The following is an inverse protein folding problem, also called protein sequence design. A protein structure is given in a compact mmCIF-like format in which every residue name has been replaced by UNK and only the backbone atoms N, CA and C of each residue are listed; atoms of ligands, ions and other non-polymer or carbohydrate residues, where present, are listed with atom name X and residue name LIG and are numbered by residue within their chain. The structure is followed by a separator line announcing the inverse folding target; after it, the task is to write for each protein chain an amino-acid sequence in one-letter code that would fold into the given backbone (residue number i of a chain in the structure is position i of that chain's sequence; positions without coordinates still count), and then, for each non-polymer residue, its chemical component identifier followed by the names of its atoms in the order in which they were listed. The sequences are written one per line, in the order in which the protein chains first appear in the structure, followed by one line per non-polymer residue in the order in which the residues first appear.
data_IF_302791956622
#
_entry.id   IF_302791956622
#
_cell.length_a   1.000
_cell.length_b   1.000
_cell.length_c   1.000
_cell.angle_alpha   90.00
_cell.angle_beta   90.00
_cell.angle_gamma   90.00
#
_symmetry.space_group_name_H-M   'P 1'
#
loop_
_entity.id
_entity.type
_entity.pdbx_description
1 polymer ?
#
# COMPACT_ATOMS: atom_id res chain seq x y z
N UNK A 1 6.62 -32.41 -0.62
CA UNK A 1 7.74 -31.66 0.08
C UNK A 1 7.62 -30.96 0.72
N UNK A 2 8.63 -30.71 1.01
CA UNK A 2 8.49 -29.52 2.80
C UNK A 2 8.53 -28.14 1.86
N UNK A 3 6.70 -27.88 2.50
CA UNK A 3 6.61 -26.10 2.44
C UNK A 3 7.36 -24.95 3.11
N UNK A 4 8.71 -25.24 4.22
CA UNK A 4 9.10 -24.76 4.34
C UNK A 4 10.42 -23.55 3.78
N UNK A 5 10.12 -22.34 4.16
CA UNK A 5 11.07 -21.27 3.36
C UNK A 5 11.95 -20.78 4.17
N UNK A 6 13.37 -20.24 4.07
CA UNK A 6 14.27 -19.50 4.77
C UNK A 6 13.76 -18.06 4.26
N UNK A 7 13.85 -17.23 5.66
CA UNK A 7 13.86 -15.74 5.32
C UNK A 7 15.35 -15.43 5.50
N UNK A 8 15.51 -14.38 4.33
CA UNK A 8 16.60 -13.55 4.08
C UNK A 8 16.95 -12.31 5.07
N UNK A 9 18.24 -12.08 5.25
CA UNK A 9 17.92 -11.02 6.41
C UNK A 9 18.66 -9.61 5.09
N UNK A 10 17.18 -8.74 5.03
CA UNK A 10 17.19 -7.72 4.32
C UNK A 10 17.97 -6.44 4.76
N UNK A 11 18.45 -6.92 5.68
CA UNK A 11 19.19 -5.23 6.82
C UNK A 11 20.14 -4.35 5.76
N UNK A 12 21.08 -4.80 4.97
CA UNK A 12 21.39 -4.07 3.84
C UNK A 12 21.64 -4.05 3.04
N UNK A 13 20.36 -4.25 2.26
CA UNK A 13 19.27 -3.92 1.18
C UNK A 13 18.20 -2.15 1.41
N UNK A 14 17.68 -2.68 2.76
CA UNK A 14 17.00 -1.25 3.26
C UNK A 14 17.65 0.20 3.35
N UNK A 15 18.72 0.59 3.18
CA UNK A 15 19.30 1.48 2.93
C UNK A 15 18.85 2.16 1.65
N UNK A 16 18.73 1.20 0.22
CA UNK A 16 18.63 1.72 -1.17
C UNK A 16 17.48 1.85 -1.25
N UNK A 17 16.50 1.72 -0.39
CA UNK A 17 14.83 2.14 -0.42
C UNK A 17 15.06 3.30 0.10
N UNK A 18 14.55 4.56 -1.00
CA UNK A 18 14.35 5.69 -0.56
C UNK A 18 13.09 5.81 0.31
N UNK A 19 13.13 6.81 1.29
CA UNK A 19 12.42 6.75 2.16
C UNK A 19 11.06 7.50 1.42
N UNK A 20 9.87 6.63 1.82
CA UNK A 20 8.09 7.05 0.90
C UNK A 20 7.90 8.59 1.89
N UNK A 21 7.98 10.10 2.21
CA UNK A 21 7.97 11.06 2.72
C UNK A 21 6.65 11.73 2.32
N UNK A 22 5.39 11.18 1.71
CA UNK A 22 4.47 11.78 1.46
C UNK A 22 4.35 12.27 -0.21
N UNK A 23 5.45 12.41 -0.77
CA UNK A 23 5.51 13.11 -2.15
C UNK A 23 5.36 12.21 -2.97
N UNK A 24 4.42 12.03 -4.31
CA UNK A 24 4.09 11.22 -4.80
C UNK A 24 5.04 11.13 -6.19
N UNK A 25 5.78 12.13 -6.47
CA UNK A 25 7.74 11.72 -6.94
C UNK A 25 8.26 10.42 -6.74
N UNK A 26 8.58 9.82 -5.44
CA UNK A 26 8.97 9.45 -4.39
C UNK A 26 8.61 7.60 -4.62
N UNK A 27 6.96 8.16 -5.06
CA UNK A 27 6.41 6.64 -4.83
C UNK A 27 6.70 5.42 -5.80
N UNK A 28 7.02 5.90 -7.02
CA UNK A 28 7.12 4.96 -8.15
C UNK A 28 8.63 4.15 -8.00
N UNK A 29 9.94 5.18 -7.30
CA UNK A 29 10.91 4.41 -6.95
C UNK A 29 10.91 3.65 -5.81
N UNK A 30 10.20 4.16 -4.50
CA UNK A 30 9.85 3.65 -3.23
C UNK A 30 9.41 2.23 -3.67
N UNK A 31 8.22 2.17 -4.30
CA UNK A 31 7.43 0.60 -4.59
C UNK A 31 8.46 -0.31 -5.15
N UNK A 32 9.29 0.13 -6.39
CA UNK A 32 9.89 -0.63 -7.29
C UNK A 32 11.04 -1.26 -6.20
N UNK A 33 11.46 -0.25 -5.30
CA UNK A 33 13.15 -0.69 -4.39
C UNK A 33 12.17 -1.50 -3.30
N UNK A 34 11.51 -1.07 -3.01
CA UNK A 34 10.39 -2.11 -1.75
C UNK A 34 9.89 -3.19 -2.32
N UNK A 35 9.39 -3.58 -3.39
CA UNK A 35 9.12 -4.72 -3.72
C UNK A 35 10.41 -6.08 -3.99
N UNK A 36 11.68 -4.90 -5.00
CA UNK A 36 12.54 -5.85 -4.66
C UNK A 36 12.94 -6.55 -2.93
N UNK A 37 12.99 -6.03 -2.10
CA UNK A 37 13.26 -6.01 -1.00
C UNK A 37 12.49 -7.17 -0.51
N UNK A 38 11.50 -6.74 -0.67
CA UNK A 38 10.13 -7.80 -0.08
C UNK A 38 10.42 -9.12 -0.53
N UNK A 39 10.67 -9.45 -2.26
CA UNK A 39 11.00 -10.50 -2.93
C UNK A 39 12.47 -11.51 -2.13
N UNK A 40 13.62 -10.12 -1.91
CA UNK A 40 14.90 -10.98 -1.40
C UNK A 40 14.40 -11.80 0.13
N UNK A 41 13.40 -10.97 0.90
CA UNK A 41 12.88 -10.97 2.66
C UNK A 41 12.78 -12.63 2.08
N UNK A 42 11.73 -12.83 1.08
CA UNK A 42 10.49 -14.24 0.97
C UNK A 42 9.37 -13.80 1.38
N UNK A 43 8.60 -12.66 1.47
CA UNK A 43 7.40 -12.23 2.14
C UNK A 43 6.92 -11.81 1.10
N UNK A 44 7.27 -11.27 -0.54
CA UNK A 44 6.33 -10.84 -1.19
C UNK A 44 5.02 -11.46 -1.54
N UNK A 45 5.10 -12.79 -2.07
CA UNK A 45 3.79 -13.62 -1.86
C UNK A 45 2.54 -13.36 -0.75
N UNK A 46 2.89 -12.89 0.66
CA UNK A 46 1.90 -12.65 1.84
C UNK A 46 1.94 -11.07 1.70
N UNK A 47 2.81 -10.28 1.33
CA UNK A 47 2.30 -8.97 0.62
C UNK A 47 1.53 -9.07 -0.37
N UNK A 48 1.32 -9.68 -1.45
CA UNK A 48 0.41 -9.58 -2.79
C UNK A 48 -0.98 -10.04 -2.32
N UNK A 49 -0.64 -10.96 -1.09
CA UNK A 49 -2.08 -11.93 -0.71
C UNK A 49 -1.90 -13.03 -1.66
N UNK A 50 -1.15 -13.78 -2.37
CA UNK A 50 -0.86 -14.83 -2.58
C UNK A 50 -0.95 -16.11 -2.00
N UNK A 51 -0.27 -15.84 -0.79
CA UNK A 51 -0.84 -16.85 0.32
C UNK A 51 -1.62 -16.18 1.45
N UNK A 52 -2.90 -17.25 1.33
CA UNK A 52 -4.19 -16.87 1.94
C UNK A 52 -3.65 -16.92 3.67
N UNK A 53 -3.79 -16.70 4.60
CA UNK A 53 -3.35 -16.68 6.04
C UNK A 53 -4.53 -18.00 6.25
N UNK A 54 -4.09 -19.12 6.70
CA UNK A 54 -4.57 -20.25 7.29
C UNK A 54 -5.54 -20.04 8.29
N UNK A 55 -6.89 -21.24 8.19
CA UNK A 55 -7.64 -20.99 9.14
C UNK A 55 -7.23 -21.20 10.61
N UNK A 56 -7.74 -20.77 11.25
CA UNK A 56 -7.74 -21.24 12.46
C UNK A 56 -7.95 -22.17 13.46
N UNK A 57 -6.86 -23.32 13.25
CA UNK A 57 -6.99 -25.07 13.59
C UNK A 57 -7.07 -24.52 15.39
N UNK A 58 -8.20 -25.23 15.76
CA UNK A 58 -8.03 -25.12 17.51
C UNK A 58 -7.37 -26.25 17.44
N UNK A 59 -6.11 -26.16 18.28
CA UNK A 59 -5.44 -26.86 19.05
C UNK A 59 -6.30 -28.40 19.60
N UNK A 60 -6.15 -29.52 18.78
CA UNK A 60 -6.40 -30.57 19.86
C UNK A 60 -4.99 -30.76 20.84
N UNK A 61 -5.46 -30.51 21.92
CA UNK A 61 -4.47 -30.73 23.32
C UNK A 61 -3.61 -31.61 23.22
N UNK A 62 -2.23 -31.02 22.94
CA UNK A 62 -1.16 -31.57 23.23
C UNK A 62 0.02 -30.53 23.93
N UNK A 63 -0.08 -30.85 25.30
CA UNK A 63 0.46 -29.74 25.77
C UNK A 63 2.26 -30.22 25.06
N UNK A 64 2.64 -28.56 24.30
CA UNK A 64 3.62 -28.41 23.97
C UNK A 64 4.75 -27.56 23.37
N UNK A 65 4.97 -26.73 24.27
CA UNK A 65 5.81 -25.44 23.88
C UNK A 65 5.65 -23.92 23.34
N UNK A 66 5.81 -23.15 24.07
CA UNK A 66 5.71 -21.92 22.71
C UNK A 66 6.16 -21.92 22.04
N UNK A 67 5.74 -20.94 20.68
CA UNK A 67 6.46 -21.66 19.72
C UNK A 67 8.34 -20.22 19.82
N UNK A 68 8.56 -21.74 19.54
CA UNK A 68 10.23 -20.96 19.59
C UNK A 68 10.86 -20.14 18.56
N UNK A 69 11.46 -19.16 18.53
CA UNK A 69 11.98 -18.03 17.89
C UNK A 69 13.26 -18.53 17.02
N UNK A 70 13.02 -19.88 16.91
CA UNK A 70 14.33 -20.75 16.13
C UNK A 70 13.96 -20.44 14.92
N UNK A 71 14.83 -19.17 14.43
CA UNK A 71 14.50 -18.64 12.80
C UNK A 71 15.44 -20.04 11.81
N UNK A 72 16.31 -21.18 12.90
CA UNK A 72 16.64 -21.87 12.19
C UNK A 72 15.39 -22.85 11.44
N UNK A 73 14.49 -22.88 12.29
CA UNK A 73 13.16 -23.84 11.66
C UNK A 73 12.63 -23.09 10.71
N UNK A 74 12.87 -23.57 9.65
CA UNK A 74 11.99 -22.85 8.29
C UNK A 74 10.58 -22.93 8.04
N UNK A 75 9.94 -21.35 8.07
CA UNK A 75 8.58 -20.56 8.17
C UNK A 75 7.75 -21.82 7.27
N UNK A 76 6.34 -22.41 7.53
CA UNK A 76 5.39 -22.78 6.44
C UNK A 76 4.78 -21.80 6.50
N UNK A 77 4.24 -20.80 5.88
CA UNK A 77 3.29 -19.90 5.91
C UNK A 77 1.71 -21.12 5.30
N UNK A 78 1.70 -22.03 4.41
CA UNK A 78 0.89 -22.23 3.87
C UNK A 78 -0.01 -23.03 4.78
N UNK A 79 0.34 -24.13 5.59
CA UNK A 79 -0.29 -24.74 6.63
C UNK A 79 -0.46 -24.40 7.99
N UNK A 80 0.71 -23.25 8.53
CA UNK A 80 1.27 -22.72 9.74
C UNK A 80 0.54 -21.29 9.77
N UNK A 81 -0.57 -21.07 10.43
CA UNK A 81 -1.23 -19.78 10.83
C UNK A 81 0.04 -18.95 11.59
N UNK A 82 0.82 -19.59 12.27
CA UNK A 82 1.70 -18.55 13.36
C UNK A 82 2.50 -18.53 12.47
N UNK A 83 3.54 -19.01 11.41
CA UNK A 83 4.26 -18.81 10.78
C UNK A 83 3.69 -17.44 9.60
N UNK A 84 2.63 -17.93 9.56
CA UNK A 84 1.97 -17.20 8.35
C UNK A 84 2.23 -15.43 8.95
N UNK A 85 1.47 -15.63 10.09
CA UNK A 85 1.30 -14.19 11.29
C UNK A 85 3.00 -13.39 11.63
N UNK A 86 3.64 -14.70 11.33
CA UNK A 86 4.95 -13.82 12.01
C UNK A 86 5.70 -13.39 10.57
N UNK A 87 5.37 -13.90 9.58
CA UNK A 87 5.90 -13.41 8.13
C UNK A 87 5.33 -12.18 7.70
N UNK A 88 4.27 -12.50 8.16
CA UNK A 88 3.31 -11.35 7.95
C UNK A 88 3.56 -9.65 8.72
N UNK A 89 4.26 -10.49 10.07
CA UNK A 89 4.56 -8.64 10.92
C UNK A 89 6.11 -8.16 10.37
N UNK A 90 6.82 -9.68 10.23
CA UNK A 90 8.26 -8.90 9.64
C UNK A 90 7.79 -8.21 7.75
N UNK A 91 7.40 -8.33 7.19
CA UNK A 91 6.83 -7.15 6.03
C UNK A 91 6.37 -6.39 6.75
N UNK A 92 5.44 -6.33 7.54
CA UNK A 92 5.05 -4.95 8.13
C UNK A 92 6.06 -4.26 8.77
N UNK A 93 6.78 -4.56 9.46
CA UNK A 93 8.00 -4.08 9.94
C UNK A 93 8.75 -3.44 8.81
N UNK A 94 8.88 -4.54 8.11
CA UNK A 94 9.97 -3.88 6.53
C UNK A 94 9.25 -3.11 5.97
N UNK A 95 8.34 -2.54 5.48
CA UNK A 95 7.21 -1.76 4.84
C UNK A 95 7.51 -0.97 5.79
N UNK A 96 7.58 -0.44 7.14
CA UNK A 96 7.19 0.42 8.25
C UNK A 96 8.60 0.97 7.94
N UNK A 97 9.42 0.46 7.82
CA UNK A 97 10.75 0.88 8.00
C UNK A 97 11.19 1.96 6.87
N UNK A 98 10.86 1.84 6.12
CA UNK A 98 10.84 2.77 4.81
C UNK A 98 9.92 3.73 4.52
N UNK A 99 9.10 3.90 5.63
CA UNK A 99 7.96 5.07 5.13
C UNK A 99 8.71 5.99 6.78
N UNK A 100 8.25 7.14 6.33
CA UNK A 100 8.72 8.91 6.65
C UNK A 100 8.10 8.42 8.33
N UNK A 101 8.23 8.74 9.37
CA UNK A 101 7.89 8.76 11.13
C UNK A 101 6.14 8.99 10.60
N UNK A 102 5.62 10.28 10.01
CA UNK A 102 4.28 10.40 10.38
C UNK A 102 3.73 9.61 9.56
N UNK A 103 4.08 8.67 7.96
CA UNK A 103 3.14 7.84 7.40
C UNK A 103 3.15 6.66 7.98
N UNK A 104 4.81 6.13 9.27
CA UNK A 104 4.43 4.54 9.81
C UNK A 104 4.17 5.06 11.07
N UNK A 105 3.44 6.42 11.78
CA UNK A 105 2.86 6.45 12.58
C UNK A 105 0.99 6.48 11.99
N UNK A 106 0.57 7.15 11.03
CA UNK A 106 -0.48 6.65 10.36
C UNK A 106 -0.67 5.40 10.00
N UNK A 107 0.02 4.16 9.75
CA UNK A 107 -0.23 3.01 9.42
C UNK A 107 0.11 2.10 10.47
N UNK A 108 0.44 2.99 11.71
CA UNK A 108 0.52 1.95 12.85
C UNK A 108 0.03 0.32 12.96
N UNK A 109 -1.27 0.33 12.97
CA UNK A 109 -2.26 -0.56 13.67
C UNK A 109 -2.66 -1.20 12.46
N UNK A 110 -2.27 -0.62 11.23
CA UNK A 110 -2.68 -1.86 9.51
C UNK A 110 -2.04 -2.59 9.80
N UNK A 111 -2.82 -4.13 10.05
CA UNK A 111 -2.42 -5.52 9.46
C UNK A 111 -3.55 -6.25 8.88
N UNK A 112 -3.34 -7.06 8.28
CA UNK A 112 -1.91 -7.69 7.77
C UNK A 112 -1.47 -6.88 6.83
N UNK A 113 0.23 -7.66 6.16
CA UNK A 113 1.07 -6.98 5.20
C UNK A 113 0.24 -6.47 4.06
N UNK A 114 -0.35 -7.31 3.69
CA UNK A 114 -1.20 -7.14 2.49
C UNK A 114 -2.22 -6.31 2.49
N UNK A 115 -2.61 -5.72 3.18
CA UNK A 115 -3.86 -4.76 4.06
C UNK A 115 -2.87 -3.44 4.18
N UNK A 116 -2.06 -3.48 4.69
CA UNK A 116 -0.63 -2.51 4.85
C UNK A 116 -0.46 -1.74 3.36
N UNK A 117 -0.23 -2.67 3.04
CA UNK A 117 1.03 -2.44 1.78
C UNK A 117 0.15 -1.62 0.36
N UNK A 118 -1.48 -2.62 0.52
CA UNK A 118 -2.12 -2.12 -0.63
C UNK A 118 -3.27 -0.93 -0.46
N UNK A 119 -3.26 -0.33 0.59
CA UNK A 119 -3.44 0.75 1.60
C UNK A 119 -2.83 1.71 0.81
N UNK A 120 -1.50 1.77 1.28
CA UNK A 120 -0.47 2.45 1.08
C UNK A 120 -0.44 3.07 -0.84
N UNK A 121 -0.47 1.76 -1.43
CA UNK A 121 -0.48 1.47 -2.76
C UNK A 121 -1.45 2.07 -3.10
N UNK A 122 -3.04 1.40 -2.91
CA UNK A 122 -4.18 2.84 -3.46
C UNK A 122 -3.99 3.90 -3.33
N UNK A 123 -3.33 4.71 -1.98
CA UNK A 123 -3.45 5.70 -1.86
C UNK A 123 -2.49 7.19 -2.64
N UNK A 124 -0.93 6.12 -3.25
CA UNK A 124 -0.31 6.97 -3.98
C UNK A 124 -0.79 6.60 -5.49
N UNK A 125 -1.79 5.91 -5.92
CA UNK A 125 -2.35 5.16 -7.18
C UNK A 125 -2.77 6.68 -7.57
N UNK A 126 -3.86 6.71 -6.54
CA UNK A 126 -4.81 7.65 -6.45
C UNK A 126 -4.35 9.52 -6.92
N UNK A 127 -3.51 9.03 -6.60
CA UNK A 127 -2.46 10.96 -6.14
C UNK A 127 -1.05 10.57 -7.40
N UNK A 128 -1.67 9.87 -8.66
CA UNK A 128 -0.86 9.70 -9.40
C UNK A 128 -0.76 11.40 -10.68
N UNK A 129 0.27 11.80 -11.25
CA UNK A 129 0.11 12.77 -12.01
C UNK A 129 -0.75 12.64 -13.21
N UNK A 130 -1.01 11.45 -13.30
CA UNK A 130 -1.98 11.09 -14.55
C UNK A 130 -3.42 11.24 -13.97
N UNK A 131 -3.59 10.80 -13.02
CA UNK A 131 -4.81 10.76 -11.80
C UNK A 131 -5.24 12.95 -11.95
N UNK A 132 -4.22 13.45 -11.58
CA UNK A 132 -4.16 14.72 -11.58
C UNK A 132 -4.61 15.41 -12.59
N UNK A 133 -3.86 15.06 -13.55
CA UNK A 133 -4.22 15.53 -15.46
C UNK A 133 -5.75 15.27 -15.54
N UNK A 134 -6.04 13.94 -15.72
CA UNK A 134 -7.80 13.50 -15.77
C UNK A 134 -8.69 14.58 -14.88
N UNK A 135 -8.52 14.68 -13.45
CA UNK A 135 -9.38 15.27 -12.75
C UNK A 135 -9.18 17.09 -12.99
N UNK A 136 -7.81 17.58 -13.45
CA UNK A 136 -7.99 18.97 -14.10
C UNK A 136 -8.59 19.03 -15.08
N UNK A 137 -8.54 17.80 -16.15
CA UNK A 137 -9.08 18.14 -17.45
C UNK A 137 -10.38 17.67 -17.08
N UNK A 138 -10.99 17.16 -16.65
CA UNK A 138 -12.39 16.73 -15.93
C UNK A 138 -13.42 18.16 -15.29
N UNK A 139 -12.73 18.89 -14.88
CA UNK A 139 -13.12 20.20 -14.37
C UNK A 139 -13.01 21.05 -15.59
N UNK A 140 -11.73 21.09 -16.45
CA UNK A 140 -11.64 22.45 -17.21
C UNK A 140 -11.86 21.76 -18.67
N UNK A 141 -12.71 20.67 -18.91
CA UNK A 141 -12.94 20.20 -20.58
C UNK A 141 -14.85 20.40 -20.43
N UNK A 142 -15.23 20.69 -19.43
CA UNK A 142 -16.48 20.46 -19.12
C UNK A 142 -17.78 21.79 -19.88
N UNK A 143 -17.90 21.81 -21.18
CA UNK A 143 -18.47 23.04 -21.74
C UNK A 143 -20.21 22.45 -21.60
N UNK A 144 -20.38 23.97 -21.50
CA UNK A 144 -22.29 23.82 -21.50
C UNK A 144 -23.25 23.29 -22.69
N UNK A 145 -23.95 22.24 -23.11
CA UNK A 145 -24.15 22.10 -24.30
C UNK A 145 -25.36 23.20 -24.19
N UNK A 146 -26.09 24.06 -25.34
CA UNK A 146 -26.90 24.99 -25.53
C UNK A 146 -28.21 24.20 -25.01
N UNK A 147 -28.64 23.20 -26.00
CA UNK A 147 -29.75 22.01 -25.89
C UNK A 147 -29.82 21.89 -24.87
N UNK A 148 -29.16 21.47 -23.38
CA UNK A 148 -29.19 21.12 -21.93
C UNK A 148 -29.41 22.59 -21.10
N UNK A 149 -30.87 22.22 -19.80
CA UNK A 149 -31.28 23.41 -18.78
C UNK A 149 -29.72 23.47 -18.09
N UNK A 150 -29.04 24.46 -17.88
CA UNK A 150 -27.74 25.32 -17.46
C UNK A 150 -27.75 24.75 -15.86
N UNK A 151 -28.55 23.70 -15.38
CA UNK A 151 -28.37 23.03 -13.92
C UNK A 151 -27.84 22.47 -14.07
N UNK A 152 -28.03 21.03 -15.46
CA UNK A 152 -27.42 20.19 -15.42
C UNK A 152 -25.39 20.46 -15.47
N UNK A 153 -24.91 21.95 -16.18
CA UNK A 153 -24.08 21.79 -16.22
C UNK A 153 -23.29 22.45 -14.89
N UNK A 154 -24.26 23.24 -14.61
CA UNK A 154 -23.46 23.31 -12.80
C UNK A 154 -23.63 22.38 -11.99
N UNK A 155 -24.39 21.66 -12.37
CA UNK A 155 -24.40 20.20 -11.32
C UNK A 155 -22.70 19.40 -11.76
N UNK A 156 -22.56 19.31 -13.06
CA UNK A 156 -21.41 18.52 -13.79
C UNK A 156 -20.30 19.58 -13.03
N UNK A 157 -20.30 20.87 -13.40
CA UNK A 157 -18.93 21.54 -12.56
C UNK A 157 -19.19 21.08 -10.92
N UNK A 158 -19.98 21.12 -10.22
CA UNK A 158 -20.29 21.13 -8.99
C UNK A 158 -19.46 19.27 -8.58
N UNK A 159 -19.66 18.79 -9.24
CA UNK A 159 -19.20 17.24 -8.62
C UNK A 159 -17.90 17.39 -9.25
N UNK A 160 -17.49 17.62 -10.20
CA UNK A 160 -16.03 17.94 -10.40
C UNK A 160 -15.72 18.81 -9.65
N UNK A 161 -15.68 19.71 -8.69
CA UNK A 161 -15.13 20.65 -8.26
C UNK A 161 -14.64 19.88 -6.72
N UNK A 162 -15.51 19.24 -6.21
CA UNK A 162 -15.53 18.33 -4.95
C UNK A 162 -15.21 17.44 -5.01
N UNK A 163 -14.59 16.54 -6.23
CA UNK A 163 -13.89 15.78 -6.48
C UNK A 163 -12.10 16.41 -6.76
N UNK A 164 -12.25 17.61 -6.87
CA UNK A 164 -10.84 18.31 -6.80
C UNK A 164 -10.31 18.51 -5.17
N UNK A 165 -11.45 18.72 -4.60
CA UNK A 165 -11.50 19.22 -3.32
C UNK A 165 -10.51 17.93 -2.00
N UNK A 166 -11.32 16.94 -2.69
CA UNK A 166 -11.01 15.69 -1.58
C UNK A 166 -9.89 15.19 -2.44
N UNK A 167 -9.70 15.43 -3.69
CA UNK A 167 -7.89 14.85 -3.79
C UNK A 167 -7.20 16.41 -3.55
N UNK A 168 -7.31 17.25 -2.81
CA UNK A 168 -6.53 18.37 -2.31
C UNK A 168 -5.98 18.71 -3.87
N UNK A 169 -6.09 19.01 -5.01
CA UNK A 169 -5.89 19.20 -6.08
C UNK A 169 -6.91 20.64 -6.56
N UNK A 170 -6.26 21.57 -5.73
CA UNK A 170 -7.05 22.43 -5.79
C UNK A 170 -6.41 23.67 -7.11
N UNK A 171 -7.58 24.26 -7.87
CA UNK A 171 -6.75 25.29 -8.99
C UNK A 171 -5.81 26.17 -8.56
N UNK A 172 -5.01 26.38 -8.74
CA UNK A 172 -3.69 27.53 -8.48
C UNK A 172 -4.26 28.61 -9.52
N UNK A 173 -4.02 29.95 -8.43
CA UNK A 173 -4.08 31.27 -9.30
C UNK A 173 -3.68 31.14 -10.90
N UNK A 174 -2.58 30.51 -11.07
CA UNK A 174 -1.84 30.25 -12.02
C UNK A 174 -2.38 29.33 -13.54
N UNK A 175 -3.51 28.87 -13.14
CA UNK A 175 -4.49 27.97 -13.69
C UNK A 175 -5.60 28.80 -14.35
N UNK A 176 -6.14 30.47 -13.87
CA UNK A 176 -7.21 31.09 -14.31
C UNK A 176 -6.39 31.74 -15.07
N UNK A 177 -6.58 31.54 -16.55
CA UNK A 177 -6.15 32.58 -17.90
C UNK A 177 -7.13 33.19 -17.93
N UNK A 178 -7.02 34.70 -18.53
CA UNK A 178 -7.69 35.71 -19.12
C UNK A 178 -8.31 35.38 -20.41
#
# INVERSE_FOLDING_TARGET
MSSHRQIQNVAGALPTVEMLNGKSEVFPRWRCRLDDVLSMQGTMDIVNGTIVRPPKTEPKADLGTPPSNDYKKGYNPKDNQADWDSLSELACATIRLTLSVPLAQRYRTTKPASRLYSTIIKAYEKNTRACRIQLQDAFWSVKHDPTQPIALWIGQIRVAADTLLTAKQLPTDQQITD
#
